data_IF_963380678828
#
_entry.id   IF_963380678828
#
_cell.length_a   1.000
_cell.length_b   1.000
_cell.length_c   1.000
_cell.angle_alpha   90.00
_cell.angle_beta   90.00
_cell.angle_gamma   90.00
#
_symmetry.space_group_name_H-M   'P 1'
#
loop_
_entity.id
_entity.type
_entity.pdbx_description
1 polymer ?
#
# COMPACT_ATOMS: atom_id res chain seq x y z
N UNK A 1 2.94 43.20 -7.96
CA UNK A 1 2.82 44.21 -6.71
C UNK A 1 1.35 44.32 -5.98
N UNK A 2 0.60 43.86 -6.52
CA UNK A 2 -0.78 43.11 -5.91
C UNK A 2 -0.41 42.75 -4.36
N UNK A 3 0.51 41.70 -4.30
CA UNK A 3 0.80 40.83 -2.81
C UNK A 3 1.06 41.83 -1.94
N UNK A 4 1.85 42.82 -2.02
CA UNK A 4 2.56 43.68 -0.76
C UNK A 4 1.60 44.94 -0.31
N UNK A 5 0.73 45.33 -1.60
CA UNK A 5 -0.54 46.08 -1.19
C UNK A 5 -2.01 45.67 -0.02
N UNK A 6 -1.91 44.17 -0.10
CA UNK A 6 -2.95 43.40 0.43
C UNK A 6 -2.07 43.29 2.12
N UNK A 7 -0.87 42.58 2.32
CA UNK A 7 -0.05 42.36 3.33
C UNK A 7 0.20 44.04 4.00
N UNK A 8 0.37 45.04 3.68
CA UNK A 8 0.40 46.19 3.95
C UNK A 8 -0.89 46.74 4.59
N UNK A 9 -2.40 46.61 3.79
CA UNK A 9 -3.81 47.18 4.32
C UNK A 9 -4.04 46.32 5.75
N UNK A 10 -3.21 44.65 5.38
CA UNK A 10 -4.09 43.56 6.67
C UNK A 10 -2.94 43.57 7.96
N UNK A 11 -1.85 44.28 7.76
CA UNK A 11 -0.59 44.33 9.04
C UNK A 11 -1.57 44.79 10.12
N UNK A 12 -2.04 46.52 9.90
CA UNK A 12 -2.46 47.14 10.75
C UNK A 12 -3.60 46.66 11.78
N UNK A 13 -4.41 45.97 10.95
CA UNK A 13 -5.81 45.07 11.27
C UNK A 13 -5.37 43.85 12.28
N UNK A 14 -4.31 43.14 11.70
CA UNK A 14 -3.74 42.36 12.78
C UNK A 14 -3.18 42.58 13.93
N UNK A 15 -2.44 43.69 13.96
CA UNK A 15 -2.23 44.05 15.36
C UNK A 15 -2.81 44.30 16.41
N UNK A 16 -4.16 45.01 16.24
CA UNK A 16 -5.56 45.20 16.88
C UNK A 16 -5.46 44.09 17.37
N UNK A 17 -6.12 42.94 16.58
CA UNK A 17 -6.49 41.76 16.99
C UNK A 17 -5.85 40.48 17.58
N UNK A 18 -4.18 40.65 17.36
CA UNK A 18 -3.22 40.21 18.33
C UNK A 18 -2.94 40.73 19.56
N UNK A 19 -3.11 42.00 20.07
CA UNK A 19 -3.36 43.16 21.18
C UNK A 19 -4.15 42.72 21.73
N UNK A 20 -5.70 42.16 21.52
CA UNK A 20 -7.11 41.82 21.76
C UNK A 20 -6.69 40.54 22.31
N UNK A 21 -5.65 39.55 22.10
CA UNK A 21 -5.71 37.97 22.47
C UNK A 21 -5.44 37.80 23.63
N UNK A 22 -5.56 36.48 23.84
CA UNK A 22 -5.55 36.18 25.66
C UNK A 22 -5.01 35.22 25.99
N UNK A 23 -4.51 34.58 24.69
CA UNK A 23 -3.87 33.16 25.21
C UNK A 23 -3.31 32.92 23.42
N UNK A 24 -2.29 32.17 23.42
CA UNK A 24 -1.05 31.53 22.55
C UNK A 24 -2.02 31.14 21.32
N UNK A 25 -3.13 30.11 21.79
CA UNK A 25 -4.06 29.39 20.86
C UNK A 25 -4.65 30.19 19.75
N UNK A 26 -4.97 31.11 20.09
CA UNK A 26 -5.81 32.47 19.38
C UNK A 26 -5.14 33.27 18.59
N UNK A 27 -3.71 33.38 19.27
CA UNK A 27 -2.87 33.98 18.27
C UNK A 27 -2.54 33.32 17.19
N UNK A 28 -2.13 31.93 17.40
CA UNK A 28 -1.81 31.07 16.10
C UNK A 28 -3.17 30.99 15.26
N UNK A 29 -4.38 31.20 15.66
CA UNK A 29 -5.73 30.81 14.60
C UNK A 29 -5.81 32.26 14.40
N UNK A 30 -5.38 33.33 14.72
CA UNK A 30 -6.03 34.92 13.88
C UNK A 30 -4.29 34.76 13.17
N UNK A 31 -3.29 34.83 13.40
CA UNK A 31 -2.05 34.35 12.34
C UNK A 31 -2.84 33.51 11.45
N UNK A 32 -2.68 32.12 11.35
CA UNK A 32 -2.97 31.35 10.50
C UNK A 32 -4.35 31.52 9.81
N UNK A 33 -6.03 32.44 10.31
CA UNK A 33 -6.68 32.95 9.67
C UNK A 33 -6.45 33.61 8.65
N UNK A 34 -5.77 34.84 9.14
CA UNK A 34 -4.89 36.03 8.42
C UNK A 34 -4.37 35.58 6.93
N UNK A 35 -2.88 34.42 7.17
CA UNK A 35 -2.68 33.90 6.08
C UNK A 35 -3.22 33.49 5.13
N UNK A 36 -4.54 32.59 5.68
CA UNK A 36 -5.15 31.93 4.55
C UNK A 36 -6.20 33.12 3.81
N UNK A 37 -6.55 33.68 4.61
CA UNK A 37 -7.02 35.13 3.64
C UNK A 37 -6.40 35.98 2.90
N UNK A 38 -5.15 36.25 3.21
CA UNK A 38 -4.19 36.53 1.98
C UNK A 38 -4.02 35.77 1.22
N UNK A 39 -3.79 34.33 1.36
CA UNK A 39 -3.43 33.82 0.15
C UNK A 39 -4.82 33.11 -1.18
N UNK A 40 -6.39 33.38 -0.44
CA UNK A 40 -7.45 33.29 -0.91
C UNK A 40 -7.12 34.38 -1.87
N UNK A 41 -7.25 35.65 -1.35
CA UNK A 41 -7.56 37.05 -2.10
C UNK A 41 -6.52 36.99 -3.01
N UNK A 42 -5.17 36.00 -2.90
CA UNK A 42 -4.05 36.67 -4.13
C UNK A 42 -4.17 35.59 -5.23
N UNK A 43 -5.37 33.92 -4.80
CA UNK A 43 -5.46 33.07 -5.29
C UNK A 43 -4.15 32.03 -5.61
N UNK A 44 -3.59 31.87 -4.17
CA UNK A 44 -2.56 30.53 -4.45
C UNK A 44 -3.02 29.88 -3.78
N UNK A 45 -2.95 28.82 -4.21
CA UNK A 45 -2.92 27.36 -3.63
C UNK A 45 -3.13 26.88 -2.46
N UNK A 46 -3.42 27.02 -1.28
CA UNK A 46 -2.97 26.51 -0.57
C UNK A 46 -2.99 24.75 -0.83
N UNK A 47 -1.68 24.25 -0.33
CA UNK A 47 -1.76 23.26 0.23
C UNK A 47 -2.78 22.50 0.89
N UNK A 48 -3.84 21.79 0.51
CA UNK A 48 -4.75 21.12 1.29
C UNK A 48 -4.22 20.41 2.37
N UNK A 49 -4.18 20.86 3.79
CA UNK A 49 -3.48 20.19 4.92
C UNK A 49 -4.92 18.20 4.89
N UNK A 50 -3.97 17.21 4.18
CA UNK A 50 -4.80 16.05 4.09
C UNK A 50 -4.20 15.28 2.53
N UNK A 51 -3.76 16.03 1.70
CA UNK A 51 -3.04 15.46 0.23
C UNK A 51 -1.55 15.67 0.86
N UNK A 52 -1.39 14.67 1.48
CA UNK A 52 0.27 13.74 1.44
C UNK A 52 -0.70 12.58 0.24
N UNK A 53 0.48 13.45 -0.81
CA UNK A 53 0.42 11.89 -1.89
C UNK A 53 1.16 10.77 -1.65
N UNK A 54 0.49 10.23 -0.53
CA UNK A 54 0.64 8.78 -0.04
C UNK A 54 0.89 8.05 -1.06
N UNK A 55 2.41 8.00 -1.96
CA UNK A 55 2.74 7.18 -2.77
C UNK A 55 1.89 6.12 -2.44
N UNK A 56 0.77 5.70 -3.14
CA UNK A 56 0.49 4.04 -2.77
C UNK A 56 1.55 3.15 -2.83
N UNK A 57 2.30 2.40 -1.69
CA UNK A 57 3.06 1.49 -1.22
C UNK A 57 3.06 0.44 -2.59
N UNK A 58 3.66 0.65 -3.84
CA UNK A 58 3.48 -0.21 -5.00
C UNK A 58 3.72 -1.49 -4.36
N UNK A 59 3.05 -2.50 -4.75
CA UNK A 59 2.97 -3.86 -4.38
C UNK A 59 4.30 -4.64 -5.05
N UNK A 60 5.09 -4.72 -4.68
CA UNK A 60 6.37 -5.44 -4.87
C UNK A 60 6.37 -6.06 -6.25
N UNK A 61 7.00 -6.10 -7.28
CA UNK A 61 6.82 -6.64 -8.72
C UNK A 61 6.65 -8.61 -8.66
N UNK A 62 7.93 -8.85 -7.07
CA UNK A 62 7.96 -10.68 -6.70
C UNK A 62 6.25 -10.75 -6.11
N UNK A 63 5.57 -9.43 -6.04
CA UNK A 63 4.09 -10.12 -5.18
C UNK A 63 2.95 -10.37 -6.09
N UNK A 64 3.23 -9.57 -7.18
CA UNK A 64 2.17 -9.19 -8.37
C UNK A 64 2.68 -10.81 -8.93
N UNK A 65 3.70 -11.10 -9.61
CA UNK A 65 3.86 -12.34 -9.93
C UNK A 65 3.60 -13.24 -9.08
N UNK A 66 3.76 -13.89 -7.78
CA UNK A 66 3.07 -15.08 -7.37
C UNK A 66 1.68 -14.98 -7.12
N UNK A 67 0.65 -13.83 -6.72
CA UNK A 67 0.05 -13.40 -7.22
C UNK A 67 -0.86 -13.44 -8.61
N UNK A 68 -0.19 -13.29 -9.15
CA UNK A 68 -0.67 -13.56 -11.01
C UNK A 68 -0.86 -15.32 -11.24
N UNK A 69 0.25 -15.99 -10.68
CA UNK A 69 0.18 -17.36 -10.55
C UNK A 69 -0.84 -18.50 -9.81
N UNK A 70 -1.30 -17.82 -8.17
CA UNK A 70 -2.41 -17.98 -7.71
C UNK A 70 -3.66 -17.79 -8.74
N UNK A 71 -3.74 -16.51 -9.03
CA UNK A 71 -4.94 -16.55 -10.17
C UNK A 71 -5.50 -17.10 -11.09
N UNK A 72 -4.29 -17.68 -11.57
CA UNK A 72 -4.33 -18.23 -12.89
C UNK A 72 -4.36 -20.13 -12.56
N UNK A 73 -3.96 -20.49 -11.14
CA UNK A 73 -4.23 -21.66 -11.04
C UNK A 73 -5.40 -21.84 -10.34
N UNK A 74 -6.23 -20.64 -10.21
CA UNK A 74 -7.84 -20.79 -9.57
C UNK A 74 -8.63 -20.94 -10.78
N UNK A 75 -8.04 -19.93 -11.29
CA UNK A 75 -8.97 -20.34 -12.92
C UNK A 75 -9.32 -21.44 -13.32
N UNK A 76 -7.89 -21.81 -13.38
CA UNK A 76 -7.19 -23.38 -14.41
C UNK A 76 -8.60 -24.71 -13.68
N UNK A 77 -8.20 -24.16 -11.67
CA UNK A 77 -9.34 -25.67 -11.16
C UNK A 77 -10.44 -25.19 -11.51
N UNK A 78 -10.72 -23.79 -11.26
CA UNK A 78 -12.38 -23.74 -12.03
C UNK A 78 -12.82 -24.31 -13.00
N UNK A 79 -12.10 -24.25 -14.74
CA UNK A 79 -12.21 -25.16 -15.59
C UNK A 79 -12.37 -26.48 -15.30
N UNK A 80 -11.33 -26.91 -14.70
CA UNK A 80 -11.54 -28.29 -14.55
C UNK A 80 -12.47 -29.29 -13.28
N UNK A 81 -12.91 -28.24 -12.81
CA UNK A 81 -14.24 -28.49 -12.04
C UNK A 81 -15.31 -28.75 -12.89
N UNK A 82 -15.37 -27.47 -13.73
CA UNK A 82 -16.65 -27.53 -14.54
C UNK A 82 -16.79 -28.77 -15.63
N UNK A 83 -15.64 -28.99 -16.35
CA UNK A 83 -15.40 -30.37 -17.22
C UNK A 83 -16.11 -31.72 -16.22
N UNK A 84 -15.21 -31.76 -15.11
CA UNK A 84 -15.86 -32.71 -14.41
C UNK A 84 -17.27 -32.68 -14.18
N UNK A 85 -18.11 -31.78 -13.65
CA UNK A 85 -19.21 -31.64 -13.94
C UNK A 85 -20.00 -31.65 -15.06
N UNK A 86 -19.40 -32.00 -16.31
CA UNK A 86 -20.34 -32.60 -17.44
C UNK A 86 -20.24 -31.07 -19.13
N UNK A 87 -19.50 -30.16 -18.11
CA UNK A 87 -19.51 -29.13 -19.17
C UNK A 87 -18.72 -29.15 -20.00
N UNK A 88 -18.95 -29.27 -21.09
CA UNK A 88 -18.24 -29.89 -22.83
C UNK A 88 -17.83 -28.39 -23.80
N UNK A 89 -18.51 -27.59 -23.01
CA UNK A 89 -17.95 -26.38 -23.88
C UNK A 89 -16.65 -26.10 -24.91
N UNK A 90 -16.68 -26.10 -26.08
CA UNK A 90 -15.26 -26.44 -26.76
C UNK A 90 -13.67 -24.91 -25.95
N UNK A 91 -14.11 -24.23 -25.32
CA UNK A 91 -13.17 -23.41 -24.47
C UNK A 91 -12.79 -23.67 -23.34
N UNK A 92 -13.59 -24.89 -22.89
CA UNK A 92 -13.16 -25.33 -21.55
C UNK A 92 -12.45 -26.64 -21.58
N UNK A 93 -13.02 -27.39 -22.61
CA UNK A 93 -12.20 -28.56 -23.28
C UNK A 93 -10.85 -27.93 -23.71
N UNK A 94 -10.78 -26.76 -24.37
CA UNK A 94 -9.24 -26.71 -24.97
C UNK A 94 -8.33 -25.81 -23.93
N UNK A 95 -9.02 -25.88 -22.96
CA UNK A 95 -7.95 -25.21 -21.81
C UNK A 95 -7.86 -26.75 -20.92
N UNK A 96 -8.59 -28.00 -20.92
CA UNK A 96 -8.27 -29.17 -20.20
C UNK A 96 -7.68 -29.56 -20.99
N UNK A 97 -7.61 -29.89 -22.46
CA UNK A 97 -6.65 -30.46 -23.05
C UNK A 97 -5.27 -29.64 -22.70
N UNK A 98 -4.95 -28.33 -23.12
CA UNK A 98 -4.58 -27.91 -22.67
C UNK A 98 -3.27 -28.04 -21.38
N UNK A 99 -4.23 -27.90 -20.52
CA UNK A 99 -3.87 -28.61 -18.95
C UNK A 99 -3.15 -29.73 -18.44
N UNK A 100 -3.22 -30.89 -19.83
CA UNK A 100 -2.72 -31.98 -20.04
C UNK A 100 -1.14 -32.34 -20.87
N UNK A 101 -1.08 -31.19 -21.54
CA UNK A 101 -0.44 -31.20 -22.89
C UNK A 101 0.78 -31.69 -22.51
N UNK A 102 1.24 -32.85 -23.07
CA UNK A 102 2.43 -33.29 -22.91
C UNK A 102 2.48 -34.38 -21.89
N UNK A 103 1.43 -34.41 -21.52
CA UNK A 103 0.97 -35.59 -20.23
C UNK A 103 0.41 -37.10 -21.62
N UNK A 104 0.46 -38.22 -21.24
CA UNK A 104 0.21 -39.22 -21.97
C UNK A 104 -1.44 -39.83 -21.67
N UNK A 105 -2.10 -38.64 -21.36
CA UNK A 105 -3.70 -38.67 -20.67
C UNK A 105 -4.29 -38.15 -21.79
N UNK A 106 -5.41 -39.25 -22.30
CA UNK A 106 -6.75 -38.63 -22.78
C UNK A 106 -7.62 -38.51 -22.56
N UNK A 107 -8.55 -37.52 -22.72
CA UNK A 107 -9.21 -36.80 -22.01
C UNK A 107 -10.99 -37.81 -22.35
N UNK A 108 -10.68 -39.05 -23.42
CA UNK A 108 -11.35 -40.46 -23.23
C UNK A 108 -10.89 -41.39 -22.59
N UNK A 109 -10.16 -41.20 -21.81
CA UNK A 109 -10.13 -42.68 -20.97
C UNK A 109 -10.93 -42.66 -20.10
N UNK A 110 -11.29 -43.73 -19.31
CA UNK A 110 -12.31 -43.65 -17.91
C UNK A 110 -11.74 -43.44 -17.00
N UNK A 111 -10.10 -43.68 -16.77
CA UNK A 111 -9.28 -42.77 -15.64
C UNK A 111 -9.50 -41.32 -15.34
N UNK A 112 -10.05 -40.41 -16.10
CA UNK A 112 -9.74 -38.68 -16.52
C UNK A 112 -10.36 -38.49 -15.36
N UNK A 113 -11.75 -38.98 -14.46
CA UNK A 113 -11.70 -38.14 -13.55
C UNK A 113 -10.67 -38.43 -12.15
N UNK A 114 -10.26 -39.37 -12.01
CA UNK A 114 -8.98 -39.26 -10.86
C UNK A 114 -8.22 -38.34 -11.38
N UNK A 115 -7.69 -38.44 -12.68
CA UNK A 115 -6.48 -37.95 -12.92
C UNK A 115 -6.70 -35.85 -13.35
N UNK A 116 -7.87 -35.80 -12.94
CA UNK A 116 -8.54 -34.24 -12.95
C UNK A 116 -8.50 -33.83 -11.42
N UNK A 117 -8.80 -35.15 -10.31
CA UNK A 117 -9.00 -34.90 -9.59
C UNK A 117 -7.29 -34.79 -8.91
N UNK A 118 -6.80 -35.48 -9.27
CA UNK A 118 -4.78 -35.47 -8.68
C UNK A 118 -4.63 -33.88 -9.12
N UNK A 119 -4.96 -33.40 -10.38
CA UNK A 119 -4.47 -32.27 -10.88
C UNK A 119 -4.85 -30.74 -10.33
N UNK A 120 -5.89 -31.05 -9.75
CA UNK A 120 -6.73 -30.01 -8.86
C UNK A 120 -5.98 -30.30 -7.49
N UNK A 121 -5.82 -31.08 -6.77
CA UNK A 121 -5.29 -30.87 -5.77
C UNK A 121 -3.80 -30.55 -6.03
N UNK A 122 -2.83 -31.11 -7.18
CA UNK A 122 -1.82 -30.47 -7.01
C UNK A 122 -1.66 -28.87 -7.19
N UNK A 123 -2.31 -28.49 -8.02
CA UNK A 123 -2.81 -26.77 -7.88
C UNK A 123 -3.02 -26.46 -6.62
N UNK A 124 -4.04 -26.75 -5.31
CA UNK A 124 -4.43 -26.32 -4.51
C UNK A 124 -2.73 -26.37 -3.73
N UNK A 125 -1.68 -27.44 -3.68
CA UNK A 125 -0.87 -27.31 -3.38
C UNK A 125 -0.05 -26.62 -3.80
N UNK A 126 0.23 -26.19 -4.54
CA UNK A 126 0.71 -25.29 -5.20
C UNK A 126 0.12 -23.59 -4.89
N UNK A 127 -0.79 -23.37 -5.08
CA UNK A 127 -1.84 -22.18 -4.29
C UNK A 127 -1.10 -22.28 -2.95
N UNK A 128 -1.15 -23.26 -2.20
CA UNK A 128 -1.11 -22.58 -0.51
C UNK A 128 0.60 -22.79 -0.45
N UNK A 129 1.29 -23.12 -1.34
CA UNK A 129 3.02 -23.02 -0.99
C UNK A 129 2.96 -21.92 -1.20
N UNK A 130 2.23 -21.28 -2.57
CA UNK A 130 2.44 -19.57 -2.94
C UNK A 130 2.07 -18.90 -1.84
N UNK A 131 0.96 -19.01 -1.57
CA UNK A 131 0.23 -18.40 -0.09
C UNK A 131 1.28 -18.31 1.09
N UNK A 132 1.67 -19.45 1.20
CA UNK A 132 2.73 -19.14 2.45
C UNK A 132 4.04 -18.78 2.19
N UNK A 133 4.59 -18.39 1.16
CA UNK A 133 5.76 -17.67 0.32
C UNK A 133 5.06 -16.21 0.60
N UNK A 134 4.38 -15.44 0.52
CA UNK A 134 3.68 -14.07 0.37
C UNK A 134 3.72 -14.05 1.98
N UNK A 135 2.87 -15.01 2.75
CA UNK A 135 2.93 -14.84 4.01
C UNK A 135 4.38 -14.66 4.87
N UNK A 136 5.61 -15.62 4.59
CA UNK A 136 6.93 -15.31 4.93
C UNK A 136 7.96 -14.47 4.63
N UNK A 137 7.90 -13.54 3.40
CA UNK A 137 8.08 -12.24 2.61
C UNK A 137 7.38 -11.33 3.34
N UNK A 138 6.32 -10.84 3.83
CA UNK A 138 5.52 -10.03 4.37
C UNK A 138 5.48 -9.83 5.65
N UNK A 139 6.17 -11.06 6.34
CA UNK A 139 6.15 -10.61 7.91
C UNK A 139 7.97 -10.22 8.34
N UNK A 140 8.69 -11.08 6.96
CA UNK A 140 10.24 -10.34 7.20
C UNK A 140 10.58 -9.30 6.85
N UNK A 141 9.41 -8.75 5.75
CA UNK A 141 9.56 -7.56 5.58
C UNK A 141 9.18 -6.11 6.86
N UNK A 142 8.02 -6.89 7.25
CA UNK A 142 7.55 -6.24 8.50
C UNK A 142 8.46 -6.72 9.88
N UNK A 143 9.11 -7.63 10.42
CA UNK A 143 10.28 -7.45 11.12
C UNK A 143 11.19 -6.80 10.78
N UNK A 144 11.82 -6.43 9.91
CA UNK A 144 12.91 -5.78 9.33
C UNK A 144 12.90 -4.14 9.30
N UNK A 145 11.72 -3.77 9.10
CA UNK A 145 10.78 -2.47 9.20
C UNK A 145 10.40 -2.09 10.65
N UNK A 146 10.18 -2.99 11.42
CA UNK A 146 10.11 -2.66 13.25
C UNK A 146 11.46 -2.65 13.45
N UNK A 147 12.24 -3.91 13.03
CA UNK A 147 13.77 -3.61 14.21
C UNK A 147 14.22 -2.28 13.48
N UNK A 148 14.07 -1.63 12.24
CA UNK A 148 14.72 -0.31 11.89
C UNK A 148 14.48 0.66 12.79
N UNK A 149 12.96 0.62 12.87
CA UNK A 149 12.12 2.00 13.79
C UNK A 149 12.73 1.93 15.04
N UNK A 150 13.06 0.67 15.69
CA UNK A 150 13.63 0.29 17.26
C UNK A 150 14.55 1.06 16.90
N UNK A 151 15.80 0.58 16.09
CA UNK A 151 17.28 1.12 16.60
C UNK A 151 16.95 2.45 16.33
N UNK A 152 16.17 3.41 15.43
CA UNK A 152 16.04 4.29 15.39
C UNK A 152 15.82 5.43 16.80
N UNK A 153 14.64 4.63 17.27
CA UNK A 153 14.09 5.13 18.41
C UNK A 153 15.66 5.16 19.73
N UNK A 154 15.80 4.11 19.58
CA UNK A 154 17.22 3.63 20.91
C UNK A 154 18.49 5.18 20.41
N UNK A 155 18.37 5.41 19.09
CA UNK A 155 19.54 6.12 18.75
C UNK A 155 19.24 7.45 19.04
N UNK A 156 17.86 7.80 18.96
CA UNK A 156 17.27 9.10 19.34
C UNK A 156 17.60 9.27 21.09
N UNK A 157 16.65 8.05 21.48
CA UNK A 157 16.96 8.33 23.31
C UNK A 157 18.27 8.52 23.84
N UNK A 158 19.61 7.79 23.31
CA UNK A 158 20.68 7.81 23.45
C UNK A 158 21.21 8.78 23.26
N UNK A 159 21.16 9.80 22.51
CA UNK A 159 21.67 10.58 22.46
C UNK A 159 21.06 12.41 22.93
N UNK A 160 19.99 11.87 23.71
CA UNK A 160 18.71 12.45 24.57
C UNK A 160 19.47 12.54 25.89
N UNK A 161 20.16 11.19 26.38
CA UNK A 161 20.69 11.14 27.18
C UNK A 161 22.49 11.14 27.29
N UNK A 162 22.60 11.26 26.30
CA UNK A 162 24.16 11.83 26.44
C UNK A 162 24.34 13.25 26.66
N UNK A 163 23.81 13.81 27.41
CA UNK A 163 23.93 15.57 27.42
C UNK A 163 25.38 15.87 27.02
N UNK A 164 25.48 17.49 26.71
CA UNK A 164 26.45 18.16 26.17
C UNK A 164 27.68 18.16 27.33
N UNK A 165 29.18 17.49 26.69
CA UNK A 165 29.91 16.64 27.22
C UNK A 165 30.39 18.48 28.24
N UNK A 166 30.33 18.68 29.41
CA UNK A 166 31.08 19.30 30.00
C UNK A 166 32.18 19.26 29.67
N UNK A 167 33.17 20.06 28.59
CA UNK A 167 34.37 20.19 28.89
C UNK A 167 34.28 21.49 30.00
N UNK A 168 34.73 20.76 31.31
CA UNK A 168 35.68 21.44 31.79
C UNK A 168 37.10 21.48 32.25
N UNK A 169 37.17 22.76 31.27
CA UNK A 169 39.25 22.73 31.09
C UNK A 169 39.53 24.37 31.58
#
# INVERSE_FOLDING_TARGET
MRNRAVVRALNPMLVTYLEASRNLCEMFSILFGAAVAVCRFIGAKLPMAGRANRQSSAIPAWRKRIEGRIAKARALIGKLTSFRSGNNRPRIMRTVWMAFAGTNISLSQPDITQKLTERIDDLKQKIAAWEKRIRRFTESSRRFNQNRLFQSDQRATKGMWSGPRTGSG
#
